data_IF_945467027688
#
_entry.id   IF_945467027688
#
_cell.length_a   1.000
_cell.length_b   1.000
_cell.length_c   1.000
_cell.angle_alpha   90.00
_cell.angle_beta   90.00
_cell.angle_gamma   90.00
#
_symmetry.space_group_name_H-M   'P 1'
#
loop_
_entity.id
_entity.type
_entity.pdbx_description
1 polymer ?
#
# COMPACT_ATOMS: atom_id res chain seq x y z
N UNK A 1 18.58 -17.85 3.52
CA UNK A 1 17.63 -18.90 3.72
C UNK A 1 16.32 -19.29 4.54
N UNK A 2 15.61 -18.51 5.26
CA UNK A 2 14.82 -18.81 6.04
C UNK A 2 13.74 -18.73 4.93
N UNK A 3 13.51 -17.20 4.83
CA UNK A 3 12.44 -16.98 3.18
C UNK A 3 12.36 -18.13 2.19
N UNK A 4 13.59 -19.01 1.81
CA UNK A 4 13.45 -19.77 0.78
C UNK A 4 12.59 -21.05 1.63
N UNK A 5 12.65 -21.54 2.78
CA UNK A 5 12.31 -22.82 3.56
C UNK A 5 11.08 -22.49 3.93
N UNK A 6 10.88 -21.52 4.85
CA UNK A 6 9.72 -21.28 5.47
C UNK A 6 8.57 -20.76 4.70
N UNK A 7 8.84 -19.64 4.10
CA UNK A 7 7.77 -18.99 3.27
C UNK A 7 7.62 -19.78 1.82
N UNK A 8 8.87 -19.67 0.88
CA UNK A 8 8.79 -20.54 -0.51
C UNK A 8 8.58 -22.32 -0.22
N UNK A 9 9.08 -23.55 1.00
CA UNK A 9 8.96 -24.40 1.39
C UNK A 9 10.11 -24.91 0.20
N UNK A 10 11.16 -24.60 0.26
CA UNK A 10 12.03 -25.62 -0.79
C UNK A 10 12.89 -26.03 0.87
N UNK A 11 13.19 -27.37 0.48
CA UNK A 11 14.65 -27.25 1.39
C UNK A 11 15.85 -27.15 0.84
N UNK A 12 16.31 -26.31 1.59
CA UNK A 12 17.53 -25.53 1.62
C UNK A 12 18.82 -26.60 1.86
N UNK A 13 18.30 -27.62 2.04
CA UNK A 13 19.63 -28.84 2.42
C UNK A 13 19.47 -29.99 1.38
N UNK A 14 18.18 -29.78 0.28
CA UNK A 14 18.29 -30.58 -0.52
C UNK A 14 19.25 -30.26 -2.05
N UNK A 15 20.37 -30.25 -2.38
CA UNK A 15 20.77 -29.61 -3.56
C UNK A 15 20.43 -29.92 -4.74
N UNK A 16 18.99 -30.87 -4.85
CA UNK A 16 18.10 -31.09 -5.89
C UNK A 16 17.09 -29.87 -6.22
N UNK A 17 16.96 -28.98 -5.00
CA UNK A 17 16.46 -27.95 -5.13
C UNK A 17 16.64 -26.53 -4.59
N UNK A 18 17.52 -26.53 -4.02
CA UNK A 18 18.49 -25.26 -3.75
C UNK A 18 19.77 -25.23 -3.87
N UNK A 19 20.67 -24.93 -4.56
CA UNK A 19 21.72 -25.18 -4.88
C UNK A 19 22.42 -23.62 -4.68
N UNK A 20 23.62 -23.62 -3.50
CA UNK A 20 24.52 -22.52 -3.10
C UNK A 20 25.11 -21.99 -3.71
N UNK A 21 26.01 -20.82 -3.87
CA UNK A 21 26.82 -20.63 -4.67
C UNK A 21 27.03 -21.35 -6.09
N UNK A 22 25.69 -20.84 -7.11
CA UNK A 22 25.56 -21.16 -7.94
C UNK A 22 26.04 -21.36 -9.14
N UNK A 23 26.62 -21.85 -10.04
CA UNK A 23 27.86 -21.22 -11.06
C UNK A 23 26.81 -22.25 -12.17
N UNK A 24 27.01 -21.32 -13.28
CA UNK A 24 26.55 -21.61 -14.88
C UNK A 24 27.54 -22.36 -15.61
N UNK A 25 27.41 -23.24 -16.21
CA UNK A 25 28.82 -23.78 -17.21
C UNK A 25 29.23 -23.01 -18.50
N UNK A 26 28.25 -21.76 -19.21
CA UNK A 26 28.73 -21.05 -20.25
C UNK A 26 28.38 -19.58 -19.89
N UNK A 27 29.09 -19.08 -20.12
CA UNK A 27 28.75 -17.32 -20.67
C UNK A 27 28.99 -16.68 -19.15
N UNK A 28 29.29 -17.28 -17.91
CA UNK A 28 29.94 -16.48 -17.31
C UNK A 28 31.66 -15.81 -16.76
N UNK A 29 32.07 -15.12 -16.68
CA UNK A 29 33.50 -14.73 -15.88
C UNK A 29 33.63 -15.93 -15.06
N UNK A 30 34.38 -16.57 -14.97
CA UNK A 30 35.53 -17.33 -14.23
C UNK A 30 35.40 -17.01 -12.47
N UNK A 31 34.94 -17.65 -11.72
CA UNK A 31 34.37 -17.42 -10.40
C UNK A 31 33.58 -16.30 -10.28
N UNK A 32 32.91 -16.30 -11.02
CA UNK A 32 31.52 -15.69 -10.63
C UNK A 32 30.23 -16.50 -10.22
N UNK A 33 29.59 -16.40 -9.00
CA UNK A 33 28.42 -17.47 -8.36
C UNK A 33 27.21 -16.24 -8.28
N UNK A 34 26.24 -17.02 -8.67
CA UNK A 34 24.82 -16.15 -8.02
C UNK A 34 24.53 -16.60 -6.35
N UNK A 35 24.53 -16.66 -5.16
CA UNK A 35 24.11 -17.16 -4.43
C UNK A 35 23.19 -18.23 -4.23
N UNK A 36 22.27 -18.28 -4.40
CA UNK A 36 21.33 -19.29 -4.62
C UNK A 36 20.63 -19.16 -5.87
N UNK A 37 20.85 -20.60 -6.66
CA UNK A 37 19.67 -20.90 -7.60
C UNK A 37 18.69 -22.25 -7.00
N UNK A 38 17.05 -21.68 -7.53
CA UNK A 38 15.74 -23.00 -6.84
C UNK A 38 16.06 -23.81 -8.07
N UNK A 39 15.99 -25.11 -8.14
CA UNK A 39 15.81 -26.70 -9.29
C UNK A 39 14.65 -26.51 -9.11
N UNK A 40 14.03 -27.00 -10.54
CA UNK A 40 13.00 -28.35 -10.51
C UNK A 40 13.11 -28.94 -11.65
N UNK A 41 12.87 -29.99 -11.30
CA UNK A 41 12.67 -31.32 -13.06
C UNK A 41 14.22 -30.83 -13.37
N UNK A 42 15.24 -30.50 -12.74
CA UNK A 42 17.02 -30.65 -12.79
C UNK A 42 17.35 -28.88 -14.06
N UNK A 43 16.04 -28.25 -13.88
CA UNK A 43 16.34 -27.33 -14.70
C UNK A 43 16.17 -25.77 -13.44
N UNK A 44 17.35 -24.61 -13.89
CA UNK A 44 17.03 -23.89 -12.85
C UNK A 44 16.02 -23.15 -13.04
N UNK A 45 15.31 -22.60 -12.30
CA UNK A 45 13.91 -21.67 -11.95
C UNK A 45 14.26 -20.68 -11.61
N UNK A 46 14.15 -20.20 -10.23
CA UNK A 46 14.84 -18.97 -9.74
C UNK A 46 16.28 -18.82 -9.56
N UNK A 47 16.74 -17.79 -9.85
CA UNK A 47 17.93 -17.32 -9.41
C UNK A 47 17.98 -16.01 -8.59
N UNK A 48 18.62 -16.48 -7.39
CA UNK A 48 18.75 -15.59 -6.59
C UNK A 48 20.14 -15.02 -6.05
N UNK A 49 20.06 -13.46 -5.52
CA UNK A 49 21.16 -12.54 -5.10
C UNK A 49 20.83 -11.69 -3.93
N UNK A 50 22.00 -12.23 -3.14
CA UNK A 50 21.60 -11.12 -1.87
C UNK A 50 22.44 -10.40 -2.00
N UNK A 51 22.65 -9.12 -1.15
CA UNK A 51 23.20 -7.82 -0.89
C UNK A 51 23.33 -7.70 0.67
N UNK A 52 24.04 -6.38 1.36
CA UNK A 52 23.88 -6.74 2.40
C UNK A 52 22.97 -5.76 3.04
N UNK A 53 22.59 -5.90 4.47
CA UNK A 53 21.29 -5.43 4.76
C UNK A 53 21.57 -3.58 4.68
N UNK A 54 22.18 -3.26 4.87
CA UNK A 54 22.18 -1.97 4.68
C UNK A 54 22.62 -0.89 3.59
N UNK A 55 21.49 -0.65 3.14
CA UNK A 55 21.45 0.31 1.88
C UNK A 55 20.44 -0.27 0.55
N UNK A 56 19.67 0.59 -0.09
CA UNK A 56 18.90 0.77 -1.01
C UNK A 56 19.46 -0.33 -1.94
N UNK A 57 18.78 -1.38 -2.43
CA UNK A 57 18.60 -2.43 -3.54
C UNK A 57 18.77 -1.55 -4.75
N UNK A 58 19.94 -1.77 -5.49
CA UNK A 58 19.92 -0.95 -6.82
C UNK A 58 20.24 -2.33 -7.90
N UNK A 59 19.48 -2.04 -8.73
CA UNK A 59 19.50 -3.00 -10.10
C UNK A 59 21.05 -2.73 -10.44
N UNK A 60 21.85 -1.91 -10.45
CA UNK A 60 23.17 -1.96 -11.34
C UNK A 60 24.08 -2.54 -10.15
N UNK A 61 23.67 -3.16 -8.83
CA UNK A 61 24.62 -3.80 -8.24
C UNK A 61 24.32 -5.58 -8.58
N UNK A 62 22.98 -6.03 -9.53
CA UNK A 62 22.36 -6.84 -10.04
C UNK A 62 23.39 -7.63 -11.20
N UNK A 63 24.67 -6.68 -11.91
CA UNK A 63 25.23 -7.32 -13.14
C UNK A 63 25.20 -8.70 -13.14
N UNK A 64 25.70 -9.48 -12.11
CA UNK A 64 26.01 -10.69 -11.99
C UNK A 64 24.49 -11.89 -12.51
N UNK A 65 23.25 -11.65 -11.64
CA UNK A 65 22.10 -12.08 -11.56
C UNK A 65 22.00 -11.51 -12.95
N UNK A 66 21.78 -10.72 -14.28
CA UNK A 66 21.50 -10.47 -15.20
C UNK A 66 22.54 -11.47 -16.16
N UNK A 67 23.35 -11.53 -15.98
CA UNK A 67 24.21 -12.31 -16.59
C UNK A 67 24.06 -13.64 -16.60
N UNK A 68 23.40 -14.23 -16.04
CA UNK A 68 23.18 -15.17 -15.16
C UNK A 68 21.61 -16.37 -15.79
N UNK A 69 21.02 -14.78 -15.38
CA UNK A 69 19.64 -14.76 -16.05
C UNK A 69 19.48 -15.34 -17.45
N UNK A 70 20.46 -14.07 -18.31
CA UNK A 70 20.76 -14.73 -19.82
C UNK A 70 21.07 -15.98 -20.16
N UNK A 71 21.80 -17.03 -19.40
CA UNK A 71 22.41 -17.85 -19.80
C UNK A 71 21.90 -19.22 -19.24
N UNK A 72 20.92 -19.31 -18.67
CA UNK A 72 20.17 -20.23 -18.26
C UNK A 72 18.94 -20.50 -18.37
N UNK A 73 17.98 -21.27 -18.47
CA UNK A 73 16.81 -21.36 -18.09
C UNK A 73 15.53 -20.82 -17.15
N UNK A 74 16.39 -19.94 -16.01
CA UNK A 74 15.55 -19.18 -15.06
C UNK A 74 14.64 -17.93 -16.04
N UNK A 75 13.58 -17.83 -15.52
CA UNK A 75 12.17 -17.41 -15.66
C UNK A 75 12.04 -15.96 -14.58
N UNK A 76 12.49 -16.64 -13.55
CA UNK A 76 12.48 -15.61 -12.30
C UNK A 76 13.75 -15.52 -11.40
N UNK A 77 14.23 -14.19 -11.36
CA UNK A 77 14.90 -13.47 -10.86
C UNK A 77 14.75 -12.53 -8.99
N UNK A 78 15.65 -12.69 -8.14
CA UNK A 78 15.46 -12.41 -6.95
C UNK A 78 16.13 -11.64 -6.82
N UNK A 79 16.48 -10.15 -6.05
CA UNK A 79 17.20 -9.63 -5.58
C UNK A 79 16.96 -8.99 -4.53
N UNK A 80 17.55 -9.11 -3.46
CA UNK A 80 17.21 -8.94 -1.99
C UNK A 80 18.02 -8.65 -0.82
N UNK A 81 17.97 -7.98 0.22
CA UNK A 81 18.93 -7.39 1.31
C UNK A 81 18.47 -8.07 2.60
N UNK A 82 17.66 -9.19 2.64
CA UNK A 82 16.87 -9.65 3.52
C UNK A 82 15.72 -9.07 3.90
N UNK A 83 15.48 -8.29 3.99
CA UNK A 83 14.39 -7.25 4.19
C UNK A 83 13.53 -6.68 3.11
N UNK A 84 14.07 -6.84 2.16
CA UNK A 84 13.19 -5.84 0.73
C UNK A 84 13.33 -7.17 0.03
N UNK A 85 12.72 -7.46 -0.95
CA UNK A 85 12.77 -8.62 -2.24
C UNK A 85 12.00 -8.04 -2.90
N UNK A 86 13.13 -8.55 -4.05
CA UNK A 86 13.12 -7.65 -6.10
C UNK A 86 12.51 -8.81 -6.61
N UNK A 87 11.17 -8.91 -7.35
CA UNK A 87 11.30 -10.36 -7.83
C UNK A 87 11.44 -9.46 -9.38
N UNK A 88 11.85 -10.43 -10.51
CA UNK A 88 11.97 -9.69 -11.58
C UNK A 88 12.01 -11.28 -12.36
N UNK A 89 11.42 -10.84 -13.78
CA UNK A 89 10.92 -11.71 -15.10
C UNK A 89 11.71 -10.78 -16.50
N UNK A 90 11.32 -11.68 -17.35
CA UNK A 90 11.51 -11.07 -18.93
C UNK A 90 10.55 -11.16 -19.95
N UNK A 91 9.42 -10.27 -19.20
CA UNK A 91 8.27 -9.37 -20.29
C UNK A 91 8.98 -8.65 -21.18
N UNK A 92 9.87 -7.85 -20.90
CA UNK A 92 10.28 -7.24 -22.32
C UNK A 92 10.58 -7.81 -23.61
N UNK A 93 12.01 -9.13 -23.22
CA UNK A 93 12.35 -9.46 -24.04
C UNK A 93 13.00 -10.82 -23.62
N UNK A 94 12.37 -11.99 -23.99
CA UNK A 94 12.96 -13.35 -23.59
C UNK A 94 14.51 -13.21 -23.05
N UNK A 95 14.33 -13.93 -22.41
CA UNK A 95 16.18 -14.62 -21.44
C UNK A 95 16.76 -13.17 -21.66
N UNK A 96 15.98 -12.21 -21.29
CA UNK A 96 16.67 -11.06 -20.76
C UNK A 96 16.08 -10.01 -19.49
N UNK A 97 16.28 -10.38 -18.46
CA UNK A 97 15.82 -9.79 -17.05
C UNK A 97 15.51 -8.62 -16.81
N UNK A 98 14.18 -8.08 -16.98
CA UNK A 98 13.72 -6.68 -17.19
C UNK A 98 14.49 -5.67 -16.02
N UNK A 99 14.62 -4.59 -16.00
CA UNK A 99 15.72 -3.31 -15.09
C UNK A 99 14.65 -3.01 -14.82
N UNK A 100 12.97 -3.43 -14.44
CA UNK A 100 12.50 -2.88 -13.17
C UNK A 100 11.95 -4.33 -12.12
N UNK A 101 11.30 -4.87 -11.20
CA UNK A 101 10.81 -5.87 -10.97
C UNK A 101 9.28 -5.66 -11.00
N UNK A 102 8.54 -6.58 -10.93
CA UNK A 102 7.58 -6.89 -11.08
C UNK A 102 6.66 -7.20 -10.16
N UNK A 103 7.49 -7.38 -8.92
CA UNK A 103 7.05 -7.35 -7.50
C UNK A 103 7.99 -7.22 -6.82
N UNK A 104 7.93 -6.34 -5.62
CA UNK A 104 8.58 -5.82 -4.43
C UNK A 104 7.99 -6.41 -3.01
N UNK A 105 8.50 -7.17 -2.40
CA UNK A 105 7.59 -7.36 -0.85
C UNK A 105 9.12 -6.44 -0.12
N UNK A 106 8.42 -5.75 0.87
CA UNK A 106 8.61 -5.43 2.57
C UNK A 106 8.50 -5.81 3.13
N UNK A 107 9.63 -6.85 3.94
CA UNK A 107 8.84 -7.16 4.85
C UNK A 107 8.97 -6.63 6.48
N UNK A 108 8.98 -5.56 6.56
CA UNK A 108 8.65 -4.61 7.68
C UNK A 108 7.87 -3.90 7.25
N UNK A 109 6.95 -3.39 5.81
CA UNK A 109 5.68 -3.11 5.27
C UNK A 109 5.23 -3.82 4.63
N UNK A 110 4.42 -4.83 4.68
CA UNK A 110 3.72 -6.34 4.10
C UNK A 110 2.83 -5.51 3.48
N UNK A 111 2.61 -5.29 2.13
CA UNK A 111 1.49 -5.56 1.16
C UNK A 111 0.68 -6.62 1.43
N UNK A 112 -0.42 -6.88 1.78
CA UNK A 112 -1.22 -8.17 2.16
C UNK A 112 -1.74 -8.43 0.55
N UNK A 113 -1.99 -7.59 -0.21
CA UNK A 113 -2.36 -7.90 -1.64
C UNK A 113 -1.36 -8.68 -2.59
N UNK A 114 0.16 -8.35 -2.09
CA UNK A 114 0.87 -9.17 -3.05
C UNK A 114 1.03 -10.54 -2.10
N UNK A 115 0.88 -11.08 -1.08
CA UNK A 115 1.25 -12.49 -0.32
C UNK A 115 0.55 -13.31 -1.65
N UNK A 116 -0.75 -13.56 -2.05
CA UNK A 116 -1.51 -14.55 -3.37
C UNK A 116 -0.37 -14.50 -4.62
N UNK A 117 0.70 -13.32 -5.04
CA UNK A 117 1.45 -13.52 -5.54
C UNK A 117 2.50 -14.18 -5.34
N UNK A 118 2.68 -13.52 -3.99
CA UNK A 118 4.51 -14.60 -3.57
C UNK A 118 4.17 -15.91 -3.29
N UNK A 119 3.11 -16.55 -2.93
CA UNK A 119 2.85 -18.12 -2.79
C UNK A 119 2.39 -18.76 -4.33
N UNK A 120 2.20 -17.92 -5.07
CA UNK A 120 2.68 -18.50 -6.43
C UNK A 120 4.27 -19.02 -6.68
N UNK A 121 4.54 -18.45 -5.89
CA UNK A 121 6.26 -19.06 -6.14
C UNK A 121 7.02 -19.86 -5.15
N UNK A 122 5.55 -20.71 -4.42
CA UNK A 122 6.52 -21.62 -3.55
C UNK A 122 6.30 -23.16 -4.11
N UNK A 123 7.04 -24.00 -3.39
CA UNK A 123 7.24 -25.18 -3.92
C UNK A 123 5.94 -26.15 -4.72
N UNK A 124 4.70 -26.14 -4.21
CA UNK A 124 3.63 -26.44 -3.69
C UNK A 124 2.89 -26.01 -4.90
N UNK A 125 2.68 -24.59 -5.19
CA UNK A 125 1.90 -24.35 -6.23
C UNK A 125 2.75 -23.37 -7.21
N UNK A 126 3.74 -23.75 -7.38
CA UNK A 126 4.68 -23.16 -8.41
C UNK A 126 4.50 -23.66 -9.78
N UNK A 127 3.59 -22.28 -10.35
CA UNK A 127 3.54 -23.06 -11.71
C UNK A 127 3.91 -21.33 -12.58
N UNK A 128 4.72 -21.66 -13.93
CA UNK A 128 5.59 -20.76 -14.08
C UNK A 128 4.66 -19.82 -15.15
N UNK A 129 3.74 -20.31 -16.11
CA UNK A 129 2.79 -19.55 -17.08
C UNK A 129 1.91 -18.55 -16.14
N UNK A 130 1.32 -18.99 -14.83
CA UNK A 130 0.50 -18.54 -13.97
C UNK A 130 1.40 -17.14 -13.56
N UNK A 131 2.55 -17.17 -12.94
CA UNK A 131 3.64 -16.71 -12.12
C UNK A 131 3.74 -15.33 -13.84
N UNK A 132 4.21 -15.83 -14.64
CA UNK A 132 4.43 -14.82 -15.82
C UNK A 132 3.31 -13.93 -15.98
N UNK A 133 1.88 -14.54 -15.97
CA UNK A 133 1.00 -13.80 -16.31
C UNK A 133 0.60 -12.87 -15.67
N UNK A 134 0.91 -12.82 -13.91
CA UNK A 134 0.36 -12.28 -13.03
C UNK A 134 1.88 -11.23 -13.16
N UNK A 135 2.88 -11.31 -13.02
CA UNK A 135 4.22 -10.45 -13.24
C UNK A 135 3.46 -9.50 -14.37
N UNK A 136 2.85 -10.01 -15.68
CA UNK A 136 2.87 -8.50 -16.53
C UNK A 136 2.08 -7.96 -15.92
N UNK A 137 0.67 -8.48 -15.72
CA UNK A 137 -0.36 -7.41 -14.54
C UNK A 137 -0.05 -6.86 -13.65
N UNK A 138 0.67 -7.33 -12.71
CA UNK A 138 1.19 -6.47 -11.95
C UNK A 138 2.19 -5.30 -12.32
N UNK A 139 2.87 -5.49 -13.51
CA UNK A 139 3.72 -4.21 -13.91
C UNK A 139 3.22 -3.57 -14.38
N UNK A 140 2.17 -3.68 -15.31
CA UNK A 140 0.82 -2.83 -15.87
C UNK A 140 0.66 -1.80 -14.69
N UNK A 141 -0.14 -2.72 -13.46
CA UNK A 141 -1.13 -2.05 -12.38
C UNK A 141 0.30 -0.95 -11.47
N UNK A 142 1.12 -1.32 -11.39
CA UNK A 142 2.14 -0.28 -10.85
C UNK A 142 2.22 0.39 -11.63
N UNK A 143 2.57 0.42 -12.68
CA UNK A 143 2.50 1.65 -13.32
C UNK A 143 1.25 2.51 -13.30
N UNK A 144 0.38 2.52 -13.59
CA UNK A 144 -1.28 2.64 -13.46
C UNK A 144 -1.06 3.55 -12.69
N UNK A 145 -1.16 2.74 -11.30
CA UNK A 145 -0.98 3.19 -9.84
C UNK A 145 -0.29 4.92 -9.95
N UNK A 146 1.37 4.53 -10.39
CA UNK A 146 2.32 5.49 -10.25
C UNK A 146 1.83 7.06 -11.15
N UNK A 147 1.50 6.20 -12.44
CA UNK A 147 0.53 7.24 -13.49
C UNK A 147 -0.76 8.41 -12.84
N UNK A 148 -1.64 7.68 -11.98
CA UNK A 148 -2.77 8.04 -11.33
C UNK A 148 -2.20 8.66 -9.97
N UNK A 149 -1.55 8.49 -9.35
CA UNK A 149 -0.83 9.10 -8.63
C UNK A 149 -0.32 10.59 -9.01
N UNK A 150 0.77 10.32 -9.85
CA UNK A 150 1.11 11.89 -10.47
C UNK A 150 -0.30 12.39 -11.01
N UNK A 151 -1.14 12.44 -11.68
CA UNK A 151 -2.44 13.19 -11.68
C UNK A 151 -3.02 13.64 -10.75
N UNK A 152 -3.26 13.00 -9.51
CA UNK A 152 -3.53 13.49 -8.38
C UNK A 152 -3.32 14.44 -7.69
N UNK A 153 -1.69 14.33 -8.12
CA UNK A 153 -0.78 15.16 -7.48
C UNK A 153 -0.38 16.46 -8.24
N UNK A 154 -0.80 16.36 -9.52
CA UNK A 154 -0.07 17.41 -10.53
C UNK A 154 -1.03 17.32 -12.03
N UNK A 155 -2.41 17.93 -12.01
CA UNK A 155 -3.09 16.77 -13.06
C UNK A 155 -2.67 17.22 -14.69
N UNK A 156 -2.22 16.33 -15.11
CA UNK A 156 -2.03 16.99 -16.63
C UNK A 156 -3.37 17.73 -17.92
N UNK A 157 -2.92 18.46 -18.55
CA UNK A 157 -3.83 19.05 -19.61
C UNK A 157 -4.85 18.43 -20.05
N UNK A 158 -4.27 17.28 -20.76
CA UNK A 158 -5.34 15.96 -20.70
C UNK A 158 -6.24 15.59 -19.86
N UNK A 159 -5.65 15.38 -18.87
CA UNK A 159 -6.49 14.77 -17.79
C UNK A 159 -7.26 15.91 -17.02
N UNK A 160 -7.38 16.99 -17.43
CA UNK A 160 -7.50 18.50 -16.80
C UNK A 160 -9.35 18.66 -18.05
N UNK A 161 -9.01 18.28 -19.05
CA UNK A 161 -9.82 18.45 -20.36
C UNK A 161 -10.76 17.36 -20.35
N UNK A 162 -10.23 16.14 -19.83
CA UNK A 162 -11.08 14.98 -19.87
C UNK A 162 -12.25 15.04 -18.45
N UNK A 163 -11.87 15.47 -17.63
CA UNK A 163 -13.23 15.85 -16.56
C UNK A 163 -13.96 16.85 -17.25
N UNK A 164 -12.96 18.25 -17.40
CA UNK A 164 -14.00 19.61 -17.67
C UNK A 164 -14.97 19.14 -18.60
N UNK A 165 -14.75 18.67 -20.00
CA UNK A 165 -15.90 18.48 -20.96
C UNK A 165 -16.63 17.65 -20.88
N UNK A 166 -16.68 16.69 -19.51
CA UNK A 166 -17.58 15.58 -19.28
C UNK A 166 -18.69 16.67 -18.09
N UNK A 167 -18.41 18.14 -17.68
CA UNK A 167 -19.12 18.15 -16.32
C UNK A 167 -19.51 19.86 -16.67
N UNK A 168 -19.18 20.64 -17.84
CA UNK A 168 -19.12 21.86 -18.57
C UNK A 168 -19.76 21.71 -20.03
N UNK A 169 -20.67 21.98 -20.06
CA UNK A 169 -21.32 22.18 -21.51
C UNK A 169 -21.17 23.14 -21.86
N UNK A 170 -20.00 24.01 -21.73
CA UNK A 170 -19.65 25.53 -23.18
C UNK A 170 -18.37 24.78 -23.50
N UNK A 171 -18.09 26.11 -24.23
CA UNK A 171 -16.60 25.57 -24.95
C UNK A 171 -15.30 25.66 -24.23
N UNK A 172 -14.48 24.54 -24.19
CA UNK A 172 -13.15 24.45 -23.53
C UNK A 172 -12.25 25.84 -23.82
N UNK A 173 -12.49 27.22 -23.18
CA UNK A 173 -11.15 27.46 -23.73
C UNK A 173 -10.19 27.95 -22.23
N UNK A 174 -8.92 28.67 -22.61
CA UNK A 174 -8.25 29.20 -21.92
C UNK A 174 -8.67 29.54 -20.36
N UNK A 175 -10.01 30.42 -19.84
CA UNK A 175 -10.06 30.44 -18.95
C UNK A 175 -10.67 29.81 -18.27
N UNK A 176 -11.61 28.74 -18.77
CA UNK A 176 -12.20 27.41 -18.66
C UNK A 176 -10.84 26.62 -17.77
N UNK A 177 -9.98 26.14 -19.34
CA UNK A 177 -9.12 25.60 -18.63
C UNK A 177 -7.90 26.04 -17.17
N UNK A 178 -7.75 26.91 -16.91
CA UNK A 178 -7.49 27.59 -15.96
C UNK A 178 -8.04 27.82 -14.54
N UNK A 179 -9.36 27.86 -14.74
CA UNK A 179 -10.59 27.69 -13.85
C UNK A 179 -10.46 25.83 -13.52
N UNK A 180 -10.35 24.80 -14.77
CA UNK A 180 -11.01 23.67 -13.79
C UNK A 180 -9.59 22.86 -13.77
N UNK A 181 -8.18 23.40 -13.66
CA UNK A 181 -6.97 22.91 -13.17
C UNK A 181 -6.78 23.24 -12.11
N UNK A 182 -7.62 24.02 -10.93
CA UNK A 182 -7.64 24.40 -9.68
C UNK A 182 -8.91 23.19 -9.07
N UNK A 183 -10.17 23.23 -10.38
CA UNK A 183 -11.10 22.40 -9.37
C UNK A 183 -10.49 20.79 -9.57
N UNK A 184 -9.75 20.39 -10.50
CA UNK A 184 -9.84 19.17 -10.56
C UNK A 184 -9.31 18.31 -10.04
N UNK A 185 -7.80 19.44 -9.42
CA UNK A 185 -6.40 18.79 -8.34
C UNK A 185 -7.52 19.45 -6.85
N UNK A 186 -9.13 20.19 -6.34
CA UNK A 186 -8.95 19.99 -5.38
C UNK A 186 -10.11 19.01 -5.24
N UNK A 187 -11.06 19.02 -6.26
CA UNK A 187 -11.77 17.38 -6.22
C UNK A 187 -11.13 16.31 -6.28
N UNK A 188 -9.85 15.97 -6.78
CA UNK A 188 -8.84 14.64 -6.75
C UNK A 188 -8.70 14.45 -5.02
N UNK A 189 -8.01 15.50 -4.81
CA UNK A 189 -8.00 15.51 -3.40
C UNK A 189 -9.11 15.26 -2.09
N UNK A 190 -10.10 15.78 -2.45
CA UNK A 190 -11.72 15.73 -1.59
C UNK A 190 -11.88 14.43 -1.92
N UNK A 191 -11.64 14.11 -3.10
CA UNK A 191 -12.50 12.31 -3.31
C UNK A 191 -11.37 11.38 -2.50
N UNK A 192 -10.03 11.58 -2.39
CA UNK A 192 -9.17 10.65 -1.96
C UNK A 192 -9.41 10.92 -0.39
N UNK A 193 -10.01 12.09 0.26
CA UNK A 193 -9.91 12.09 1.86
C UNK A 193 -11.23 11.17 2.42
N UNK A 194 -12.23 12.01 1.02
CA UNK A 194 -13.51 11.07 1.36
C UNK A 194 -13.41 9.80 1.67
N UNK A 195 -13.12 8.88 0.44
CA UNK A 195 -12.40 7.31 0.74
C UNK A 195 -11.99 6.62 1.68
N UNK A 196 -10.71 7.51 2.49
CA UNK A 196 -9.79 7.49 3.50
C UNK A 196 -11.44 7.09 4.77
N UNK A 197 -11.83 8.15 4.76
CA UNK A 197 -12.73 8.52 5.71
C UNK A 197 -13.88 7.70 5.80
N UNK A 198 -14.24 7.06 4.79
CA UNK A 198 -15.34 5.98 4.67
C UNK A 198 -14.44 4.70 4.93
N UNK A 199 -13.50 4.48 4.68
CA UNK A 199 -12.87 2.95 5.12
C UNK A 199 -12.20 3.15 6.59
N UNK A 200 -11.74 4.39 7.43
CA UNK A 200 -12.11 4.42 8.49
C UNK A 200 -13.64 4.46 9.54
N UNK A 201 -14.55 4.77 9.10
CA UNK A 201 -15.82 4.98 9.32
C UNK A 201 -16.24 3.30 9.19
N UNK A 202 -16.33 2.30 8.19
CA UNK A 202 -16.51 1.17 8.01
C UNK A 202 -15.55 0.40 9.14
N UNK A 203 -14.09 0.57 9.21
CA UNK A 203 -13.24 0.09 10.23
C UNK A 203 -13.75 -0.12 11.77
N UNK A 204 -13.83 1.36 12.25
CA UNK A 204 -14.71 1.89 13.47
C UNK A 204 -16.09 1.03 13.36
N UNK A 205 -16.98 0.42 12.77
CA UNK A 205 -18.40 -0.16 12.75
C UNK A 205 -19.22 1.05 12.83
N UNK A 206 -18.97 2.26 12.46
CA UNK A 206 -20.06 3.11 12.31
C UNK A 206 -21.01 3.23 11.17
N UNK A 207 -21.28 2.25 10.38
CA UNK A 207 -22.45 1.96 9.77
C UNK A 207 -23.47 2.48 10.22
N UNK A 208 -24.20 3.67 9.99
CA UNK A 208 -25.19 3.92 10.35
C UNK A 208 -25.65 5.51 10.72
N UNK A 209 -24.83 6.32 10.09
CA UNK A 209 -26.08 8.15 9.93
C UNK A 209 -25.77 8.23 8.40
N UNK A 210 -26.73 7.99 7.73
CA UNK A 210 -26.77 8.71 6.48
C UNK A 210 -27.07 10.29 6.92
N UNK A 211 -26.16 10.98 5.82
CA UNK A 211 -26.49 12.25 6.26
C UNK A 211 -27.67 12.54 4.95
N UNK A 212 -28.50 12.88 5.04
CA UNK A 212 -29.49 13.57 3.83
C UNK A 212 -29.06 14.97 4.09
N UNK A 213 -28.40 15.23 2.46
CA UNK A 213 -28.30 16.75 2.26
C UNK A 213 -29.45 17.22 2.11
N UNK A 214 -29.91 18.46 2.92
CA UNK A 214 -31.14 19.43 2.76
C UNK A 214 -29.86 20.70 2.39
N UNK A 215 -30.25 21.32 1.15
CA UNK A 215 -30.05 22.18 0.61
C UNK A 215 -30.00 23.48 1.68
N UNK A 216 -29.56 24.87 1.80
CA UNK A 216 -29.48 25.92 2.03
C UNK A 216 -31.05 26.71 1.70
N UNK A 217 -31.63 26.98 2.84
CA UNK A 217 -32.35 28.52 2.66
C UNK A 217 -32.12 29.72 3.08
N UNK A 218 -32.46 30.86 2.72
CA UNK A 218 -31.59 32.41 3.00
C UNK A 218 -32.39 32.61 3.90
N UNK A 219 -31.63 33.69 4.67
CA UNK A 219 -31.78 34.23 6.13
C UNK A 219 -32.75 35.71 5.65
N UNK A 220 -33.72 35.45 7.22
CA UNK A 220 -34.10 36.73 7.31
C UNK A 220 -34.48 36.89 8.74
N UNK A 221 -33.97 38.51 9.08
CA UNK A 221 -33.76 39.29 10.24
C UNK A 221 -34.77 39.40 11.30
N UNK A 222 -34.59 39.22 12.47
CA UNK A 222 -35.43 40.15 13.44
C UNK A 222 -35.38 39.72 15.19
N UNK A 223 -34.64 40.33 15.26
CA UNK A 223 -34.29 40.89 17.38
C UNK A 223 -35.41 40.29 18.07
N UNK A 224 -34.88 40.41 19.46
CA UNK A 224 -34.82 40.74 20.36
C UNK A 224 -34.41 39.89 21.94
N UNK A 225 -33.69 41.13 22.65
CA UNK A 225 -33.05 40.27 23.82
C UNK A 225 -34.18 39.71 24.91
N UNK A 226 -33.91 38.81 25.58
CA UNK A 226 -34.13 38.34 26.99
C UNK A 226 -33.20 37.16 27.14
N UNK A 227 -32.77 37.98 28.52
CA UNK A 227 -32.01 36.81 29.56
C UNK A 227 -32.78 35.97 30.19
N UNK A 228 -32.26 34.59 29.97
CA UNK A 228 -32.30 33.68 31.04
C UNK A 228 -31.64 32.50 31.25
N UNK A 229 -30.92 32.27 31.67
CA UNK A 229 -29.75 31.27 32.07
C UNK A 229 -30.09 29.78 31.88
N UNK A 230 -29.56 29.73 30.80
CA UNK A 230 -29.30 28.24 30.12
C UNK A 230 -28.07 27.67 30.69
N UNK A 231 -28.00 26.90 31.70
CA UNK A 231 -26.88 25.73 31.62
C UNK A 231 -26.56 25.43 29.97
N UNK A 232 -25.44 25.72 29.95
CA UNK A 232 -24.43 25.02 28.21
C UNK A 232 -24.61 24.05 28.28
N UNK A 233 -25.26 23.18 27.66
CA UNK A 233 -24.58 21.94 27.50
C UNK A 233 -23.68 21.51 26.95
N UNK A 234 -22.69 21.08 27.09
CA UNK A 234 -21.22 20.58 26.69
C UNK A 234 -21.51 19.83 25.67
N UNK A 235 -20.96 20.71 23.94
CA UNK A 235 -21.35 19.96 22.90
C UNK A 235 -20.38 19.68 22.01
N UNK A 236 -19.93 18.20 22.32
CA UNK A 236 -18.61 17.93 21.90
C UNK A 236 -18.68 17.37 20.19
N UNK A 237 -18.24 18.60 19.79
CA UNK A 237 -17.70 18.99 18.47
C UNK A 237 -17.14 17.70 17.57
N UNK A 238 -17.78 17.81 15.99
CA UNK A 238 -17.12 16.60 15.00
C UNK A 238 -15.62 16.57 15.00
N UNK A 239 -14.88 17.68 15.68
CA UNK A 239 -13.38 17.47 15.11
C UNK A 239 -13.11 16.94 16.64
N UNK A 240 -13.23 17.18 17.64
CA UNK A 240 -12.91 16.35 18.76
C UNK A 240 -13.42 15.53 18.91
N UNK A 241 -14.69 14.95 18.06
CA UNK A 241 -14.66 13.27 17.86
C UNK A 241 -13.96 12.48 16.87
N UNK A 242 -13.51 13.21 16.02
CA UNK A 242 -12.72 13.18 15.05
C UNK A 242 -11.01 12.47 15.25
N UNK A 243 -10.45 13.59 16.42
CA UNK A 243 -9.17 13.67 17.21
C UNK A 243 -9.37 12.47 18.29
N UNK A 244 -10.37 11.80 18.84
CA UNK A 244 -10.96 10.88 19.47
C UNK A 244 -10.59 9.78 19.02
N UNK A 245 -11.15 9.68 17.83
CA UNK A 245 -11.15 8.70 16.93
C UNK A 245 -9.69 8.06 16.78
N UNK A 246 -8.74 8.92 16.28
CA UNK A 246 -7.45 8.98 15.59
C UNK A 246 -6.71 8.53 16.65
N UNK A 247 -6.57 9.18 17.66
CA UNK A 247 -6.10 8.90 19.08
C UNK A 247 -6.29 7.55 19.56
N UNK A 248 -7.67 6.95 19.68
CA UNK A 248 -8.09 5.78 19.99
C UNK A 248 -7.55 4.47 18.78
N UNK A 249 -7.36 4.83 17.57
CA UNK A 249 -6.93 3.83 16.42
C UNK A 249 -5.42 3.91 16.45
N UNK A 250 -4.49 4.68 17.04
CA UNK A 250 -3.36 4.39 17.00
C UNK A 250 -3.25 3.72 18.36
N UNK A 251 -4.09 4.07 19.89
CA UNK A 251 -3.61 3.48 20.98
C UNK A 251 -3.56 1.93 21.23
N UNK A 252 -5.05 1.64 19.88
CA UNK A 252 -5.31 0.28 20.01
C UNK A 252 -4.15 -0.50 19.61
N UNK A 253 -3.43 -0.06 18.94
CA UNK A 253 -2.08 -1.16 18.69
C UNK A 253 -1.20 -1.97 19.93
N UNK A 254 -1.71 -0.18 21.00
CA UNK A 254 -0.85 -1.28 22.15
C UNK A 254 -1.72 -1.51 23.65
N UNK A 255 -3.07 -0.72 23.43
CA UNK A 255 -3.80 -1.39 24.26
C UNK A 255 -5.45 -1.86 23.98
N UNK A 256 -6.50 -2.56 24.61
CA UNK A 256 -7.26 -2.93 24.42
C UNK A 256 -8.43 -1.86 24.10
N UNK A 257 -9.87 -1.69 23.18
CA UNK A 257 -10.26 -0.72 22.51
C UNK A 257 -10.96 -0.17 23.87
N UNK A 258 -11.42 -1.05 24.76
CA UNK A 258 -12.44 0.00 25.64
C UNK A 258 -11.50 0.83 26.99
N UNK A 259 -10.05 0.57 27.00
CA UNK A 259 -9.46 1.27 27.89
C UNK A 259 -9.37 2.63 27.25
N UNK A 260 -9.29 3.18 26.24
CA UNK A 260 -9.15 4.59 25.48
C UNK A 260 -10.92 5.20 25.17
N UNK A 261 -10.88 6.37 26.14
CA UNK A 261 -12.25 6.91 26.20
C UNK A 261 -11.87 8.47 26.27
N UNK A 262 -13.08 9.40 25.73
CA UNK A 262 -12.75 10.89 26.11
C UNK A 262 -13.70 11.37 27.08
N UNK A 263 -13.15 12.71 27.24
CA UNK A 263 -13.76 13.58 28.24
C UNK A 263 -13.80 14.61 27.49
N UNK A 264 -15.52 15.21 27.86
CA UNK A 264 -15.26 16.59 27.07
C UNK A 264 -16.04 17.46 28.53
N UNK A 265 -15.48 18.83 28.63
CA UNK A 265 -15.46 20.02 29.39
C UNK A 265 -15.74 21.59 28.68
N UNK A 266 -16.10 22.36 29.17
CA UNK A 266 -17.12 23.44 28.91
C UNK A 266 -15.29 24.33 28.20
N UNK A 267 -14.04 23.94 28.54
CA UNK A 267 -12.98 24.29 27.90
C UNK A 267 -11.93 23.39 27.64
N UNK A 268 -11.70 22.30 27.28
CA UNK A 268 -11.10 21.13 27.07
C UNK A 268 -11.69 19.91 26.49
N UNK A 269 -11.72 19.31 25.89
CA UNK A 269 -11.80 18.05 25.56
C UNK A 269 -10.51 17.02 25.30
N UNK A 270 -10.45 16.07 26.07
CA UNK A 270 -9.30 15.23 26.51
C UNK A 270 -9.99 13.51 26.25
N UNK A 271 -8.43 13.01 25.98
CA UNK A 271 -8.47 11.73 25.49
C UNK A 271 -7.80 11.02 26.95
N UNK A 272 -8.13 9.93 27.42
CA UNK A 272 -8.13 9.01 28.87
C UNK A 272 -7.79 8.12 28.17
N UNK A 273 -6.80 7.65 28.86
CA UNK A 273 -5.99 5.87 28.80
C UNK A 273 -6.33 5.63 30.21
N UNK A 274 -6.84 4.24 30.36
CA UNK A 274 -6.59 3.92 31.44
C UNK A 274 -5.99 2.57 31.78
N UNK A 275 -4.94 3.04 32.28
CA UNK A 275 -3.70 1.75 32.67
C UNK A 275 -4.13 0.64 33.62
N UNK A 276 -5.06 0.40 34.68
CA UNK A 276 -5.57 -0.72 35.10
C UNK A 276 -6.71 -1.12 35.14
N UNK A 277 -7.08 -2.09 35.78
CA UNK A 277 -8.21 -3.08 35.03
C UNK A 277 -9.34 -2.46 35.94
N UNK A 278 -9.62 -1.46 36.53
CA UNK A 278 -10.77 -0.84 37.25
C UNK A 278 -12.06 -0.70 36.85
N UNK A 279 -12.16 -1.53 35.36
CA UNK A 279 -13.24 -1.22 34.79
C UNK A 279 -14.69 -2.44 35.30
N UNK A 280 -14.31 -2.99 36.19
CA UNK A 280 -15.27 -4.35 35.73
C UNK A 280 -16.06 -4.46 37.15
N UNK A 281 -16.07 -3.26 38.19
CA UNK A 281 -16.70 -3.32 39.27
C UNK A 281 -17.83 -2.58 39.45
N UNK A 282 -18.12 -1.84 38.66
CA UNK A 282 -19.36 -1.10 38.51
C UNK A 282 -20.84 -1.55 38.20
N UNK A 283 -20.98 -3.03 37.30
CA UNK A 283 -21.98 -3.59 37.25
C UNK A 283 -22.58 -4.77 37.99
N UNK A 284 -22.52 -4.51 39.65
CA UNK A 284 -22.84 -5.44 40.35
C UNK A 284 -23.79 -4.87 42.23
N UNK A 285 -24.07 -3.65 41.66
CA UNK A 285 -26.11 -3.40 42.38
C UNK A 285 -26.84 -3.33 42.01
#
# INVERSE_FOLDING_TARGET
MPFISTILGYDVFDPLEVVPEFTADVGTKKGEKVDYAIMRDGEVQILIECKPSMGALKIEHASQLFRYFSVTNARIAVLTNGVVWQFYTDLDAPNRMDAKPFLVLDLLDIDETLIHEIQKLSKESFDLDSIISAAEELKYIGALKREIAAQFREPTDEWIKFFATRVYDGAYTQKVRQQFTTLVSKAGQQFLTERVNERLKTALGVSGITHTSTAPVPASAGVAEADLDRDTEIETTLDELEGYQIVKAIACGEVKPQRVTHRDAKSYFACLLYTSDAADEEDSV
#
